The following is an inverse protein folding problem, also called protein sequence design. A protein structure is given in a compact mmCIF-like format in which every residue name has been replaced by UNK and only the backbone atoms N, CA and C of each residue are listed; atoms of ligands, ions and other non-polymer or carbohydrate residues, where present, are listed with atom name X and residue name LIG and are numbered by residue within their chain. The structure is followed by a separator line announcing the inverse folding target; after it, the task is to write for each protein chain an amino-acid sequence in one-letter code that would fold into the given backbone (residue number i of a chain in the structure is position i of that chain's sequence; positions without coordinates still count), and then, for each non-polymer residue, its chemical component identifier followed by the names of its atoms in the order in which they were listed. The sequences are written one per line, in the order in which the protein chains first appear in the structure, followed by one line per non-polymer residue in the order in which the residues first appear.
data_IF_033817135135
#
_entry.id   IF_033817135135
#
_cell.length_a   1.000
_cell.length_b   1.000
_cell.length_c   1.000
_cell.angle_alpha   90.00
_cell.angle_beta   90.00
_cell.angle_gamma   90.00
#
_symmetry.space_group_name_H-M   'P 1'
#
loop_
_entity.id
_entity.type
_entity.pdbx_description
1 polymer ?
#
# COMPACT_ATOMS: atom_id res chain seq x y z
N UNK A 1 4.07 -5.52 13.87
CA UNK A 1 4.93 -7.00 14.19
C UNK A 1 3.87 -8.09 13.50
N UNK A 2 2.26 -8.21 13.46
CA UNK A 2 1.96 -9.64 12.52
C UNK A 2 1.93 -9.40 11.37
N UNK A 3 2.37 -8.43 10.75
CA UNK A 3 2.15 -8.55 9.04
C UNK A 3 3.49 -8.83 8.52
N UNK A 4 4.36 -8.50 9.82
CA UNK A 4 5.76 -8.83 9.14
C UNK A 4 6.67 -10.03 9.28
N UNK A 5 5.60 -10.72 10.22
CA UNK A 5 5.99 -11.82 10.54
C UNK A 5 5.13 -13.14 9.60
N UNK A 6 4.21 -12.87 8.87
CA UNK A 6 4.02 -14.06 8.07
C UNK A 6 4.40 -13.77 6.50
N UNK A 7 4.07 -15.10 6.07
CA UNK A 7 4.54 -14.83 4.52
C UNK A 7 3.56 -14.10 3.56
N UNK A 8 4.91 -13.63 2.67
CA UNK A 8 3.93 -13.52 1.40
C UNK A 8 3.30 -14.27 0.94
N UNK A 9 1.31 -13.90 -0.10
CA UNK A 9 0.71 -14.45 -0.74
C UNK A 9 0.91 -14.35 -1.83
N UNK A 10 1.42 -15.49 -2.94
CA UNK A 10 1.60 -14.81 -4.27
C UNK A 10 0.33 -15.57 -5.24
N UNK A 11 -1.12 -15.76 -4.42
CA UNK A 11 -2.18 -16.04 -5.19
C UNK A 11 -2.45 -14.88 -5.13
N UNK A 12 -3.61 -14.64 -6.22
CA UNK A 12 -4.19 -13.41 -7.03
C UNK A 12 -5.40 -13.16 -6.42
N UNK A 13 -5.81 -14.17 -5.44
CA UNK A 13 -6.96 -13.81 -4.32
C UNK A 13 -7.01 -12.92 -3.44
N UNK A 14 -7.91 -12.38 -3.29
CA UNK A 14 -8.24 -11.12 -2.24
C UNK A 14 -8.64 -11.38 -0.59
N UNK A 15 -7.90 -11.72 0.05
CA UNK A 15 -8.85 -12.35 1.25
C UNK A 15 -9.05 -11.36 2.02
N UNK A 16 -10.75 -11.16 2.93
CA UNK A 16 -11.02 -11.08 4.07
C UNK A 16 -9.75 -10.65 5.12
N UNK A 17 -9.70 -9.56 6.05
CA UNK A 17 -8.93 -9.35 7.29
C UNK A 17 -8.95 -10.66 8.43
N UNK A 18 -10.52 -11.26 8.40
CA UNK A 18 -10.07 -12.41 9.33
C UNK A 18 -9.75 -13.72 8.29
N UNK A 19 -9.00 -13.64 7.15
CA UNK A 19 -9.11 -14.86 6.66
C UNK A 19 -7.37 -14.65 6.27
N UNK A 20 -6.90 -13.48 6.37
CA UNK A 20 -5.61 -13.10 6.62
C UNK A 20 -5.24 -13.49 8.04
N UNK A 21 -6.07 -13.29 9.22
CA UNK A 21 -5.74 -13.65 10.44
C UNK A 21 -5.62 -15.50 10.85
N UNK A 22 -6.50 -15.87 10.09
CA UNK A 22 -6.70 -17.59 10.00
C UNK A 22 -5.51 -18.31 9.40
N UNK A 23 -5.47 -17.84 8.12
CA UNK A 23 -4.20 -18.73 6.89
C UNK A 23 -2.92 -18.02 7.26
N UNK A 24 -2.80 -16.57 7.64
CA UNK A 24 -1.15 -16.55 8.42
C UNK A 24 -0.58 -16.16 6.92
N UNK A 25 -0.87 -15.62 5.80
CA UNK A 25 -0.34 -15.03 4.37
C UNK A 25 -0.81 -13.56 3.86
N UNK A 26 -0.15 -12.86 3.66
CA UNK A 26 -0.94 -11.73 2.63
C UNK A 26 0.15 -11.41 1.79
N UNK A 27 -0.53 -10.83 0.68
CA UNK A 27 0.17 -9.82 -0.54
C UNK A 27 -0.04 -8.19 0.06
N UNK A 28 0.09 -7.28 -0.71
CA UNK A 28 0.14 -6.01 -0.15
C UNK A 28 -1.25 -5.36 -0.14
N UNK A 29 -2.43 -6.12 -0.95
CA UNK A 29 -3.42 -5.54 -0.86
C UNK A 29 -3.82 -6.32 0.26
N UNK A 30 -4.22 -7.43 0.46
CA UNK A 30 -4.15 -8.25 1.40
C UNK A 30 -4.09 -7.49 2.96
N UNK A 31 -2.73 -7.61 3.25
CA UNK A 31 -2.34 -6.52 4.10
C UNK A 31 -2.75 -5.65 4.34
N UNK A 32 -2.76 -4.52 3.76
CA UNK A 32 -3.52 -3.17 3.97
C UNK A 32 -5.03 -2.96 4.33
N UNK A 33 -5.80 -3.93 4.05
CA UNK A 33 -7.04 -4.65 3.82
C UNK A 33 -7.26 -4.55 5.84
N UNK A 34 -6.15 -5.54 6.16
CA UNK A 34 -5.77 -6.06 7.16
C UNK A 34 -5.68 -5.30 8.59
N UNK A 35 -4.40 -4.36 7.78
CA UNK A 35 -4.44 -3.29 8.80
C UNK A 35 -5.33 -1.81 8.86
N UNK A 36 -6.20 -1.85 7.84
CA UNK A 36 -6.67 -0.63 7.85
C UNK A 36 -8.20 -1.38 8.95
N UNK A 37 -8.69 -3.20 8.71
CA UNK A 37 -9.55 -3.51 9.45
C UNK A 37 -9.05 -2.94 11.75
N UNK A 38 -7.80 -3.19 11.41
CA UNK A 38 -7.00 -3.26 13.13
C UNK A 38 -7.23 -1.85 13.59
N UNK A 39 -6.48 -0.53 12.66
CA UNK A 39 -6.45 0.34 12.69
C UNK A 39 -7.92 1.27 13.35
N UNK A 40 -8.97 0.81 12.47
CA UNK A 40 -10.59 0.68 12.65
C UNK A 40 -10.52 0.23 13.74
N UNK A 41 -10.18 -0.58 14.58
CA UNK A 41 -10.69 -1.09 15.94
C UNK A 41 -9.97 0.16 17.07
N UNK A 42 -8.66 0.66 16.38
CA UNK A 42 -8.57 1.96 17.12
C UNK A 42 -8.99 2.98 17.30
N UNK A 43 -9.92 3.31 16.20
CA UNK A 43 -10.70 4.63 16.33
C UNK A 43 -10.02 5.18 15.20
N UNK A 44 -9.35 4.98 13.88
CA UNK A 44 -8.91 5.38 13.36
C UNK A 44 -9.59 5.33 11.68
N UNK A 45 -10.33 6.09 10.97
CA UNK A 45 -11.02 5.88 9.89
C UNK A 45 -10.34 4.45 8.74
N UNK A 46 -10.90 3.40 8.33
CA UNK A 46 -10.45 2.42 7.72
C UNK A 46 -9.95 3.21 6.28
N UNK A 47 -8.71 3.71 5.85
CA UNK A 47 -8.31 4.40 4.21
C UNK A 47 -7.35 3.39 4.28
N UNK A 48 -7.35 3.42 2.32
CA UNK A 48 -6.37 2.36 1.81
C UNK A 48 -6.03 3.54 0.88
N UNK A 49 -4.56 3.92 0.31
CA UNK A 49 -4.14 4.25 -0.45
C UNK A 49 -3.29 3.90 -1.72
N UNK A 50 -3.51 3.58 -2.80
CA UNK A 50 -2.50 3.14 -3.93
C UNK A 50 -1.51 3.88 -4.18
N UNK A 51 -0.62 2.71 -4.62
CA UNK A 51 0.74 4.23 -4.50
C UNK A 51 1.16 3.38 -6.06
N UNK A 52 1.02 3.78 -7.49
CA UNK A 52 0.75 3.50 -8.79
C UNK A 52 1.92 3.34 -9.52
N UNK A 53 2.70 2.55 -10.02
CA UNK A 53 4.11 2.02 -10.41
C UNK A 53 4.37 1.83 -12.28
N UNK A 54 5.09 2.18 -12.80
CA UNK A 54 5.42 2.21 -13.71
C UNK A 54 6.41 0.79 -14.45
N UNK A 55 5.65 -0.23 -14.82
CA UNK A 55 6.36 -1.27 -15.47
C UNK A 55 7.10 -2.20 -13.99
N UNK A 56 5.94 -2.26 -12.81
CA UNK A 56 6.03 -2.38 -11.44
C UNK A 56 4.82 -3.34 -11.28
N UNK A 57 4.80 -3.94 -10.02
CA UNK A 57 3.49 -3.59 -9.35
C UNK A 57 3.09 -2.50 -8.33
N UNK A 58 1.45 -2.03 -8.54
CA UNK A 58 1.76 -1.17 -7.94
C UNK A 58 1.19 -1.75 -6.10
N UNK A 59 1.25 -0.75 -5.02
CA UNK A 59 1.63 -1.18 -3.95
C UNK A 59 0.79 -0.27 -2.89
N UNK A 60 -0.36 -1.44 -2.67
CA UNK A 60 -1.25 -0.74 -1.63
C UNK A 60 -1.00 -0.77 -0.02
N UNK A 61 -1.56 0.70 0.07
CA UNK A 61 -1.11 0.70 1.84
C UNK A 61 -2.20 1.41 2.85
N UNK A 62 -2.49 0.80 3.82
CA UNK A 62 -2.62 1.18 4.68
C UNK A 62 -2.93 2.76 5.62
N UNK A 63 -3.52 3.73 5.85
CA UNK A 63 -3.36 5.06 5.79
C UNK A 63 -3.77 5.47 7.02
N UNK A 64 -3.28 6.02 8.44
CA UNK A 64 -3.99 7.01 9.68
C UNK A 64 -2.65 8.26 9.98
N UNK A 65 -4.07 8.77 10.71
CA UNK A 65 -2.99 10.57 10.97
C UNK A 65 -3.49 10.75 12.71
N UNK A 66 -1.92 10.43 13.10
CA UNK A 66 -1.84 10.97 14.32
C UNK A 66 -1.00 12.30 14.52
N UNK A 67 -1.88 13.51 15.11
CA UNK A 67 -1.99 14.55 15.77
C UNK A 67 -1.17 15.46 14.36
N UNK A 68 -2.35 15.14 13.69
CA UNK A 68 -1.90 16.31 12.38
C UNK A 68 -1.38 15.35 11.19
N UNK A 69 -0.36 14.51 11.64
CA UNK A 69 0.79 13.84 10.91
C UNK A 69 0.19 12.46 10.36
N UNK A 70 0.29 12.10 8.81
CA UNK A 70 0.15 10.86 7.91
C UNK A 70 1.00 9.42 8.36
N UNK A 71 0.76 8.61 8.70
CA UNK A 71 1.59 7.24 8.71
C UNK A 71 0.74 6.56 7.87
N UNK A 72 1.42 5.47 7.48
CA UNK A 72 1.19 3.92 6.90
C UNK A 72 1.55 2.93 7.46
N UNK A 73 0.69 1.58 7.47
CA UNK A 73 0.85 0.72 7.65
C UNK A 73 1.15 -0.33 5.99
N UNK A 74 1.47 -1.37 5.88
CA UNK A 74 1.81 -2.19 4.44
C UNK A 74 2.21 -3.52 4.35
N UNK A 75 1.84 -4.15 4.16
CA UNK A 75 2.68 -5.66 3.46
C UNK A 75 3.50 -5.61 1.91
N UNK A 76 4.70 -6.01 2.29
CA UNK A 76 5.75 -6.01 1.14
C UNK A 76 6.72 -6.93 1.18
N UNK A 77 7.45 -7.44 0.64
CA UNK A 77 8.40 -8.26 0.66
C UNK A 77 9.54 -7.81 0.60
N UNK A 78 9.92 -6.32 0.00
CA UNK A 78 10.66 -5.42 -0.08
C UNK A 78 10.43 -4.72 1.62
N UNK A 79 11.04 -4.93 2.47
CA UNK A 79 11.11 -4.10 3.91
C UNK A 79 11.11 -2.90 3.81
N UNK A 80 11.31 -2.13 2.91
CA UNK A 80 12.06 -0.76 2.54
C UNK A 80 10.23 -0.45 2.16
N UNK A 81 9.23 -0.71 2.10
CA UNK A 81 7.52 -0.54 1.30
C UNK A 81 6.90 -0.65 2.47
N UNK A 82 7.25 -1.37 3.68
CA UNK A 82 5.97 -1.65 4.94
C UNK A 82 5.85 -0.21 5.72
N UNK A 83 6.16 -0.08 7.36
CA UNK A 83 5.90 0.75 7.85
C UNK A 83 5.75 2.59 7.64
N UNK A 84 5.77 3.29 7.58
CA UNK A 84 5.64 4.74 7.70
C UNK A 84 5.51 5.14 8.85
N UNK A 85 6.05 6.00 9.87
CA UNK A 85 5.63 6.79 11.71
C UNK A 85 4.58 8.13 10.67
N UNK A 86 3.71 8.22 11.68
CA UNK A 86 2.97 9.50 11.60
C UNK A 86 4.21 10.75 11.45
N UNK A 87 4.41 11.20 10.32
CA UNK A 87 5.66 12.54 9.97
C UNK A 87 5.41 13.03 9.67
N UNK A 88 4.76 12.73 8.34
CA UNK A 88 4.37 13.29 7.04
C UNK A 88 3.03 14.27 7.14
N UNK A 89 3.04 15.82 6.46
CA UNK A 89 2.25 16.89 6.57
C UNK A 89 0.98 16.09 5.80
N UNK A 90 1.32 15.67 4.41
CA UNK A 90 0.75 15.67 3.41
C UNK A 90 0.80 14.11 2.70
N UNK A 91 0.00 13.16 1.92
CA UNK A 91 -0.21 12.22 1.30
C UNK A 91 1.13 12.46 0.46
N UNK A 92 1.47 13.60 -0.21
CA UNK A 92 1.89 13.77 -1.19
C UNK A 92 3.89 13.27 -0.34
N UNK A 93 4.06 13.86 0.59
CA UNK A 93 5.05 13.54 1.58
C UNK A 93 5.37 12.31 1.87
N UNK A 94 4.34 12.04 1.83
CA UNK A 94 3.74 10.02 2.52
C UNK A 94 4.84 9.26 1.42
N UNK A 95 3.58 9.27 0.28
CA UNK A 95 4.17 8.56 -0.83
C UNK A 95 5.66 9.20 -1.52
N UNK A 96 6.06 10.11 -1.54
CA UNK A 96 7.52 10.15 -2.13
C UNK A 96 8.38 9.61 -0.58
N UNK A 97 8.10 9.25 0.68
CA UNK A 97 8.75 8.54 1.37
C UNK A 97 9.26 6.87 0.69
N UNK A 98 8.47 6.69 -0.17
CA UNK A 98 8.92 5.38 -0.74
C UNK A 98 9.89 5.53 -2.04
N UNK A 99 9.76 6.77 -2.59
CA UNK A 99 10.22 6.96 -3.80
C UNK A 99 11.89 6.24 -3.92
N UNK A 100 12.40 6.58 -3.36
CA UNK A 100 14.10 6.11 -3.21
C UNK A 100 14.21 4.53 -4.04
N UNK A 101 12.85 3.99 -2.66
CA UNK A 101 13.18 2.49 -2.19
C UNK A 101 11.98 1.66 -3.20
N UNK A 102 11.64 2.27 -4.34
CA UNK A 102 10.21 1.81 -5.06
C UNK A 102 11.07 1.66 -6.33
N UNK A 103 11.28 0.30 -6.44
CA UNK A 103 12.15 -0.18 -8.03
C UNK A 103 12.33 -1.50 -8.36
N UNK A 104 12.35 -1.43 -9.93
CA UNK A 104 11.94 -3.00 -10.32
C UNK A 104 13.38 -3.67 -10.26
N UNK A 105 12.87 -5.27 -10.60
CA UNK A 105 14.31 -6.27 -11.05
C UNK A 105 15.55 -5.51 -11.66
N UNK A 106 15.17 -4.51 -12.34
CA UNK A 106 16.47 -3.79 -13.62
C UNK A 106 16.88 -2.38 -12.20
N UNK A 107 16.63 -2.34 -12.11
CA UNK A 107 17.05 -1.21 -10.46
C UNK A 107 16.13 0.34 -11.28
N UNK A 108 15.24 0.35 -11.91
CA UNK A 108 14.52 1.36 -12.76
C UNK A 108 14.01 1.64 -11.25
N UNK A 109 13.65 3.26 -10.98
CA UNK A 109 12.71 3.85 -9.85
C UNK A 109 11.32 4.07 -10.65
N UNK A 110 10.21 3.25 -10.05
CA UNK A 110 8.64 2.84 -10.81
C UNK A 110 7.57 3.71 -10.01
N UNK A 111 7.76 4.43 -8.97
CA UNK A 111 6.58 5.15 -8.46
C UNK A 111 6.29 6.15 -8.96
N UNK A 112 5.02 6.55 -9.58
CA UNK A 112 4.68 7.62 -10.55
C UNK A 112 3.61 8.38 -10.20
N UNK A 113 2.56 7.65 -9.38
CA UNK A 113 1.45 8.29 -8.75
C UNK A 113 1.07 7.96 -7.35
N UNK A 114 -0.08 8.52 -7.07
CA UNK A 114 -1.08 7.99 -5.77
C UNK A 114 -2.26 8.64 -5.98
N UNK A 115 -2.99 7.58 -5.25
CA UNK A 115 -4.59 7.56 -5.31
C UNK A 115 -4.77 8.40 -4.44
N UNK A 116 -6.22 9.34 -4.38
CA UNK A 116 -7.13 9.28 -3.32
C UNK A 116 -7.48 8.50 -2.28
N UNK A 117 -6.89 8.66 -0.68
CA UNK A 117 -7.20 7.81 -0.02
C UNK A 117 -9.25 7.17 -0.35
N UNK A 118 -9.20 6.24 -0.49
CA UNK A 118 -10.22 5.01 -0.67
C UNK A 118 -10.72 4.37 1.35
N UNK A 119 -12.08 5.02 1.03
CA UNK A 119 -12.43 4.58 2.66
C UNK A 119 -13.41 3.56 2.90
N UNK A 120 -13.17 2.83 3.27
CA UNK A 120 -13.40 1.57 3.53
C UNK A 120 -14.81 1.05 4.17
N UNK A 121 -15.47 2.09 4.69
CA UNK A 121 -16.63 2.13 5.18
C UNK A 121 -17.59 2.15 4.11
N UNK A 122 -17.56 2.51 2.87
CA UNK A 122 -18.60 2.91 1.73
C UNK A 122 -18.68 0.98 1.50
N UNK A 123 -17.89 0.02 1.99
CA UNK A 123 -18.15 -1.36 1.70
C UNK A 123 -18.73 -2.35 2.80
N UNK A 124 -19.21 -1.54 4.07
CA UNK A 124 -19.37 -2.19 5.27
C UNK A 124 -20.30 -3.29 5.23
N UNK A 125 -21.71 -2.79 4.34
CA UNK A 125 -22.83 -3.82 3.98
C UNK A 125 -22.02 -4.77 3.59
N UNK A 126 -21.22 -5.33 2.89
CA UNK A 126 -20.62 -6.49 2.36
C UNK A 126 -19.62 -7.09 3.45
N UNK A 127 -19.54 -6.80 4.73
CA UNK A 127 -18.55 -7.48 5.61
C UNK A 127 -17.40 -7.73 4.87
N UNK A 128 -16.73 -6.57 4.63
CA UNK A 128 -15.47 -6.72 3.82
C UNK A 128 -14.46 -7.35 4.91
N UNK A 129 -14.74 -7.26 6.51
CA UNK A 129 -13.53 -7.72 7.39
C UNK A 129 -13.83 -9.29 7.78
N UNK A 130 -14.86 -9.91 7.71
CA UNK A 130 -15.11 -10.74 8.16
C UNK A 130 -15.64 -12.10 7.12
N UNK A 131 -15.84 -11.78 5.65
CA UNK A 131 -16.39 -12.65 4.60
C UNK A 131 -15.49 -13.51 3.77
N UNK A 132 -15.92 -14.47 3.33
CA UNK A 132 -14.85 -15.42 3.01
C UNK A 132 -15.17 -15.56 1.65
N UNK A 133 -15.78 -14.11 0.70
CA UNK A 133 -16.09 -14.01 -0.32
C UNK A 133 -14.45 -13.36 -0.91
N UNK A 134 -14.17 -13.52 -2.10
CA UNK A 134 -13.11 -12.24 -2.47
C UNK A 134 -13.54 -10.98 -2.43
N UNK A 135 -12.53 -10.17 -2.37
CA UNK A 135 -12.50 -8.36 -1.58
C UNK A 135 -12.14 -8.11 -3.51
N UNK A 136 -11.79 -8.47 -4.28
CA UNK A 136 -11.33 -8.05 -5.48
C UNK A 136 -11.93 -6.40 -6.18
N UNK A 137 -13.35 -6.85 -6.06
CA UNK A 137 -14.53 -5.24 -5.90
C UNK A 137 -13.73 -3.94 -5.27
N UNK A 138 -12.86 -4.40 -4.13
CA UNK A 138 -12.63 -3.01 -3.49
C UNK A 138 -11.16 -2.73 -4.00
N UNK A 139 -10.42 -3.75 -4.94
CA UNK A 139 -8.84 -3.01 -5.78
C UNK A 139 -9.65 -2.45 -6.98
N UNK A 140 -10.58 -3.16 -7.68
CA UNK A 140 -11.45 -2.05 -8.58
C UNK A 140 -11.85 -0.92 -8.34
N UNK A 141 -12.55 -0.25 -7.23
CA UNK A 141 -12.67 0.78 -6.29
C UNK A 141 -11.72 1.90 -7.20
N UNK A 142 -10.31 1.62 -6.58
CA UNK A 142 -8.87 2.30 -7.01
C UNK A 142 -9.29 2.81 -8.41
N UNK A 143 -9.87 2.26 -9.39
CA UNK A 143 -9.60 2.66 -11.08
C UNK A 143 -10.69 3.89 -11.15
N UNK A 144 -11.42 3.49 -10.49
CA UNK A 144 -12.45 5.22 -10.19
C UNK A 144 -11.82 6.10 -9.31
N UNK A 145 -11.00 6.44 -8.62
CA UNK A 145 -10.50 7.10 -7.83
C UNK A 145 -10.11 8.09 -8.83
N UNK A 146 -8.82 9.20 -8.58
CA UNK A 146 -8.08 10.42 -8.91
C UNK A 146 -7.12 9.96 -8.47
N UNK A 147 -5.97 10.01 -9.60
CA UNK A 147 -4.58 9.97 -8.91
C UNK A 147 -3.95 11.40 -9.28
N UNK A 148 -2.43 11.02 -8.41
CA UNK A 148 -1.91 12.65 -8.42
C UNK A 148 -0.61 11.91 -8.97
N UNK A 149 0.27 12.44 -9.86
CA UNK A 149 1.28 12.30 -10.71
C UNK A 149 2.45 13.33 -9.34
N UNK A 150 2.91 12.35 -9.12
CA UNK A 150 4.55 12.48 -8.24
C UNK A 150 5.41 13.40 -8.69
N UNK A 151 5.75 12.88 -10.28
CA UNK A 151 6.83 13.47 -11.23
C UNK A 151 6.17 13.92 -12.58
N UNK A 152 6.62 14.87 -13.11
CA UNK A 152 6.60 15.79 -14.54
C UNK A 152 7.29 14.45 -15.48
N UNK A 153 6.69 14.39 -16.27
CA UNK A 153 7.92 14.09 -17.93
C UNK A 153 9.40 14.20 -18.06
N UNK A 154 9.76 15.68 -17.77
CA UNK A 154 11.00 15.66 -17.48
C UNK A 154 11.68 15.06 -16.47
N UNK A 155 11.02 15.08 -15.43
CA UNK A 155 11.99 14.80 -14.10
C UNK A 155 12.10 12.37 -14.33
N UNK A 156 10.75 12.10 -15.00
CA UNK A 156 10.90 10.69 -15.27
C UNK A 156 12.01 10.55 -16.20
N UNK A 157 11.97 11.42 -17.45
CA UNK A 157 12.99 10.91 -18.46
C UNK A 157 14.38 11.33 -17.88
N UNK A 158 14.93 12.21 -16.74
CA UNK A 158 16.07 11.84 -15.86
C UNK A 158 15.93 11.16 -14.78
N UNK A 159 15.43 10.12 -14.32
CA UNK A 159 15.28 9.38 -13.49
C UNK A 159 16.97 8.11 -13.82
N UNK A 160 17.78 8.47 -12.89
CA UNK A 160 18.84 7.58 -12.30
C UNK A 160 18.34 6.35 -12.03
N UNK A 161 18.64 5.00 -12.49
CA UNK A 161 18.84 3.84 -11.31
C UNK A 161 19.10 3.78 -9.94
N UNK A 162 18.87 2.77 -9.62
CA UNK A 162 19.28 2.62 -7.72
C UNK A 162 20.33 2.28 -8.09
N UNK A 163 21.78 2.25 -7.14
CA UNK A 163 22.89 1.67 -6.87
C UNK A 163 23.10 0.24 -6.86
N UNK A 164 24.43 -0.36 -7.16
CA UNK A 164 23.86 -2.37 -7.35
C UNK A 164 24.02 -2.52 -5.61
N UNK A 165 23.96 -2.03 -5.22
CA UNK A 165 24.44 -2.38 -3.27
C UNK A 165 22.64 -2.19 -2.82
N UNK A 166 22.39 -1.36 -3.43
CA UNK A 166 20.53 -0.97 -3.36
C UNK A 166 19.69 -2.07 -3.79
N UNK A 167 19.98 -2.37 -4.96
CA UNK A 167 19.38 -3.32 -5.84
C UNK A 167 19.25 -4.57 -5.35
N UNK A 168 20.31 -5.35 -4.45
CA UNK A 168 21.16 -6.40 -3.86
C UNK A 168 19.97 -6.71 -2.46
N UNK A 169 20.02 -5.25 -1.82
CA UNK A 169 19.07 -4.84 -0.65
C UNK A 169 17.60 -4.98 -0.71
N UNK A 170 17.02 -4.91 -1.92
CA UNK A 170 15.27 -4.74 -1.86
C UNK A 170 15.01 -6.08 -2.67
#
# INVERSE_FOLDING_TARGET
RFLSAIPYNSKEECKSPKRVLAERNAHCFEGALFAASRLRELGYPPLLMDLRAWNDDDHVIALFKERGRWGAVAKSNFTTLRFREPVYRTLRELAMSYFDFYFNTLGQKTLRAYSRPLKLSQFDEKNWTETEDDLEYIGDAFSKLPYYELLDAEQVARLVEVDGDLLKAG
#
